data_IF_438141010194
#
_entry.id   IF_438141010194
#
_cell.length_a   1.000
_cell.length_b   1.000
_cell.length_c   1.000
_cell.angle_alpha   90.00
_cell.angle_beta   90.00
_cell.angle_gamma   90.00
#
_symmetry.space_group_name_H-M   'P 1'
#
loop_
_entity.id
_entity.type
_entity.pdbx_description
1 polymer ?
#
# COMPACT_ATOMS: atom_id res chain seq x y z
N UNK A 1 12.26 -8.13 -19.22
CA UNK A 1 11.44 -9.17 -18.20
C UNK A 1 11.57 -7.98 -16.56
N UNK A 2 10.72 -6.92 -16.18
CA UNK A 2 10.80 -6.13 -15.63
C UNK A 2 11.29 -6.67 -13.88
N UNK A 3 12.39 -6.00 -13.40
CA UNK A 3 13.12 -6.65 -11.91
C UNK A 3 12.44 -5.65 -10.41
N UNK A 4 11.22 -5.39 -11.09
CA UNK A 4 10.30 -4.20 -10.10
C UNK A 4 9.36 -5.06 -9.61
N UNK A 5 9.10 -6.11 -8.89
CA UNK A 5 8.54 -7.29 -7.97
C UNK A 5 8.88 -7.36 -6.75
N UNK A 6 8.32 -6.30 -6.00
CA UNK A 6 7.28 -7.38 -4.57
C UNK A 6 8.52 -7.46 -3.69
N UNK A 7 9.69 -6.77 -3.16
CA UNK A 7 10.48 -6.56 -1.82
C UNK A 7 9.95 -5.53 -0.63
N UNK A 8 8.69 -5.11 -0.65
CA UNK A 8 8.70 -4.68 0.49
C UNK A 8 7.72 -6.28 1.36
N UNK A 9 9.28 -6.84 2.30
CA UNK A 9 8.66 -7.66 3.32
C UNK A 9 8.18 -7.00 4.46
N UNK A 10 7.42 -7.47 4.67
CA UNK A 10 6.50 -7.00 5.86
C UNK A 10 7.53 -7.31 6.72
N UNK A 11 8.21 -6.11 7.60
CA UNK A 11 8.79 -6.09 9.13
C UNK A 11 8.10 -6.98 10.15
N UNK A 12 8.79 -8.36 10.32
CA UNK A 12 8.27 -9.20 11.27
C UNK A 12 8.65 -8.70 12.14
N UNK A 13 7.24 -8.52 13.11
CA UNK A 13 6.65 -7.88 14.81
C UNK A 13 7.54 -9.43 15.67
N UNK A 14 9.07 -8.76 16.19
CA UNK A 14 8.88 -9.55 17.12
C UNK A 14 8.68 -9.99 18.39
N UNK A 15 7.73 -9.57 18.82
CA UNK A 15 6.80 -9.69 19.65
C UNK A 15 5.51 -10.87 19.62
N UNK A 16 5.48 -10.98 18.31
CA UNK A 16 4.27 -12.05 18.11
C UNK A 16 3.90 -13.38 18.72
N UNK A 17 3.16 -13.49 19.83
CA UNK A 17 3.15 -15.22 20.61
C UNK A 17 3.07 -15.91 19.82
N UNK A 18 3.88 -17.22 19.77
CA UNK A 18 3.78 -18.55 19.40
C UNK A 18 2.06 -18.96 19.49
N UNK A 19 0.90 -18.55 18.77
CA UNK A 19 -0.37 -19.05 19.20
C UNK A 19 -0.19 -20.42 18.68
N UNK A 20 -0.27 -21.68 19.36
CA UNK A 20 -0.62 -22.88 19.10
C UNK A 20 -1.30 -23.17 18.11
N UNK A 21 -0.55 -23.70 17.08
CA UNK A 21 -1.81 -24.20 15.45
C UNK A 21 -2.43 -25.34 15.85
N UNK A 22 -3.24 -25.34 16.55
CA UNK A 22 -4.83 -25.82 16.23
C UNK A 22 -5.39 -25.10 15.30
N UNK A 23 -5.46 -25.66 14.15
CA UNK A 23 -5.61 -24.53 12.63
C UNK A 23 -7.11 -24.53 12.54
N UNK A 24 -7.61 -22.70 13.07
CA UNK A 24 -8.68 -22.06 12.83
C UNK A 24 -8.63 -21.94 11.20
N UNK A 25 -9.78 -22.16 10.50
CA UNK A 25 -9.90 -22.04 9.48
C UNK A 25 -11.26 -21.47 8.97
N UNK A 26 -11.10 -20.47 8.53
CA UNK A 26 -12.50 -19.46 8.55
C UNK A 26 -13.18 -19.96 7.24
N UNK A 27 -14.59 -20.11 7.15
CA UNK A 27 -14.99 -20.65 6.39
C UNK A 27 -15.25 -19.50 4.67
N UNK A 28 -15.42 -20.04 3.72
CA UNK A 28 -15.44 -18.78 2.52
C UNK A 28 -16.07 -17.64 2.54
N UNK A 29 -17.58 -18.38 3.43
CA UNK A 29 -18.50 -16.84 3.47
C UNK A 29 -17.73 -15.97 5.04
N UNK A 30 -17.48 -16.50 5.66
CA UNK A 30 -16.20 -15.52 6.78
C UNK A 30 -14.79 -14.79 6.04
N UNK A 31 -14.40 -15.79 5.37
CA UNK A 31 -13.28 -14.96 4.07
C UNK A 31 -13.29 -13.96 3.41
N UNK A 32 -14.63 -14.48 3.36
CA UNK A 32 -15.18 -12.97 2.08
C UNK A 32 -15.87 -11.68 2.83
N UNK A 33 -16.25 -11.98 3.81
CA UNK A 33 -17.00 -10.65 4.97
C UNK A 33 -15.59 -9.92 5.23
N UNK A 34 -14.54 -10.78 5.96
CA UNK A 34 -13.17 -10.18 6.06
C UNK A 34 -12.25 -9.34 5.22
N UNK A 35 -12.71 -9.56 3.88
CA UNK A 35 -12.13 -8.80 3.09
C UNK A 35 -13.36 -8.05 2.36
N UNK A 36 -14.66 -8.43 2.51
CA UNK A 36 -15.24 -7.35 1.51
C UNK A 36 -15.75 -5.81 2.78
N UNK A 37 -16.08 -6.51 4.05
CA UNK A 37 -17.02 -5.68 5.00
C UNK A 37 -16.43 -4.37 5.70
N UNK A 38 -14.85 -5.24 5.68
CA UNK A 38 -13.82 -3.87 6.39
C UNK A 38 -13.10 -2.62 5.56
N UNK A 39 -13.06 -2.84 4.24
CA UNK A 39 -12.56 -1.70 3.04
C UNK A 39 -12.80 -0.42 3.53
N UNK A 40 -13.87 0.05 4.52
CA UNK A 40 -14.37 1.02 4.58
C UNK A 40 -14.41 0.80 6.81
N UNK A 41 -14.86 1.95 6.99
CA UNK A 41 -14.90 1.86 8.36
C UNK A 41 -14.26 0.69 9.20
N UNK A 42 -13.09 0.08 9.27
CA UNK A 42 -12.47 -0.87 9.81
C UNK A 42 -12.15 -0.03 11.35
N UNK A 43 -13.12 -0.87 12.75
CA UNK A 43 -13.33 0.24 14.11
C UNK A 43 -11.83 0.66 14.29
N UNK A 44 -12.42 1.75 15.09
CA UNK A 44 -10.77 2.44 15.68
C UNK A 44 -11.18 2.41 16.62
N UNK A 45 -10.78 1.57 17.44
CA UNK A 45 -11.49 1.13 19.20
C UNK A 45 -10.09 0.40 19.38
N UNK A 46 -10.00 0.36 21.47
CA UNK A 46 -9.30 -0.71 21.92
C UNK A 46 -8.94 -1.93 21.70
N UNK A 47 -10.08 -2.75 20.98
CA UNK A 47 -10.24 -4.25 20.75
C UNK A 47 -11.18 -4.46 19.10
N UNK A 48 -10.21 -3.63 18.05
CA UNK A 48 -10.96 -3.81 16.80
C UNK A 48 -11.20 -5.33 16.20
N UNK A 49 -10.33 -6.01 16.57
CA UNK A 49 -10.80 -7.54 16.36
C UNK A 49 -11.47 -8.04 17.15
N UNK A 50 -12.47 -7.95 17.95
CA UNK A 50 -13.07 -7.93 18.74
C UNK A 50 -14.13 -7.50 17.87
N UNK A 51 -14.48 -6.19 17.83
CA UNK A 51 -15.78 -6.17 16.87
C UNK A 51 -16.38 -6.76 16.05
N UNK A 52 -14.93 -6.99 14.91
CA UNK A 52 -15.02 -7.61 13.91
C UNK A 52 -15.50 -8.93 13.97
N UNK A 53 -14.95 -9.56 15.07
CA UNK A 53 -15.36 -11.26 15.68
C UNK A 53 -16.79 -11.13 15.81
N UNK A 54 -17.32 -10.46 16.85
CA UNK A 54 -18.64 -10.28 17.09
C UNK A 54 -19.91 -10.08 15.89
N UNK A 55 -19.04 -9.51 14.87
CA UNK A 55 -19.74 -9.66 13.84
C UNK A 55 -20.07 -10.59 12.51
N UNK A 56 -19.09 -12.00 12.87
CA UNK A 56 -18.90 -12.62 12.33
C UNK A 56 -19.28 -14.36 13.05
N UNK A 57 -19.57 -14.00 13.98
CA UNK A 57 -19.57 -15.22 15.66
C UNK A 57 -18.40 -15.92 15.50
N UNK A 58 -17.15 -15.10 15.49
CA UNK A 58 -15.68 -15.35 15.52
C UNK A 58 -15.03 -14.66 17.10
N UNK A 59 -13.68 -15.22 17.46
CA UNK A 59 -13.26 -14.38 18.57
C UNK A 59 -12.63 -13.77 18.14
N UNK A 60 -11.83 -13.05 18.65
CA UNK A 60 -10.58 -11.89 18.36
C UNK A 60 -9.43 -12.35 17.53
N UNK A 61 -8.94 -13.53 18.96
CA UNK A 61 -7.73 -14.54 18.03
C UNK A 61 -8.09 -15.20 16.53
N UNK A 62 -9.32 -15.62 16.60
CA UNK A 62 -9.73 -16.37 15.34
C UNK A 62 -9.62 -15.49 13.99
N UNK A 63 -10.02 -14.28 13.98
CA UNK A 63 -10.01 -13.07 13.37
C UNK A 63 -8.70 -12.85 12.78
N UNK A 64 -7.73 -12.39 14.26
CA UNK A 64 -6.26 -12.12 13.83
C UNK A 64 -5.88 -13.43 13.15
N UNK A 65 -6.15 -14.58 13.70
CA UNK A 65 -5.22 -15.56 12.93
C UNK A 65 -5.78 -15.71 11.11
N UNK A 66 -7.23 -15.53 10.83
CA UNK A 66 -7.75 -15.52 9.66
C UNK A 66 -6.80 -14.45 8.94
N UNK A 67 -6.56 -13.16 9.54
CA UNK A 67 -6.37 -12.04 8.53
C UNK A 67 -5.07 -12.12 8.69
N UNK A 68 -3.95 -12.95 9.32
CA UNK A 68 -2.81 -13.59 9.03
C UNK A 68 -2.46 -14.39 8.34
N UNK A 69 -3.89 -15.07 7.54
CA UNK A 69 -3.79 -16.60 6.61
C UNK A 69 -4.17 -15.50 5.64
N UNK A 70 -4.51 -14.57 5.04
CA UNK A 70 -4.96 -13.79 4.34
C UNK A 70 -3.82 -13.14 3.39
N UNK A 71 -3.30 -12.71 4.62
CA UNK A 71 -2.38 -12.09 4.90
C UNK A 71 -0.87 -12.80 3.15
N UNK A 72 -0.88 -13.95 4.26
CA UNK A 72 0.47 -15.14 3.55
C UNK A 72 -0.36 -15.88 2.40
N UNK A 73 -1.44 -15.36 2.11
CA UNK A 73 -2.01 -16.47 0.43
C UNK A 73 -2.28 -14.41 -0.37
N UNK A 74 -1.58 -13.87 0.32
CA UNK A 74 -1.48 -12.64 -0.70
C UNK A 74 -3.07 -12.00 -0.77
N UNK A 75 -4.13 -12.51 -0.28
CA UNK A 75 -5.77 -11.75 -0.75
C UNK A 75 -5.41 -10.50 0.15
N UNK A 76 -5.07 -10.54 1.11
CA UNK A 76 -4.53 -9.37 1.69
C UNK A 76 -3.17 -9.03 1.67
N UNK A 77 -3.13 -7.16 1.45
CA UNK A 77 -1.84 -6.67 1.50
C UNK A 77 -1.14 -6.33 2.65
N UNK A 78 -2.31 -5.10 3.47
CA UNK A 78 -2.42 -5.26 4.57
C UNK A 78 -3.34 -4.18 5.33
N UNK A 79 -3.53 -4.18 6.63
CA UNK A 79 -4.76 -3.43 7.27
C UNK A 79 -4.04 -1.84 8.02
N UNK A 80 -4.73 -0.71 7.36
CA UNK A 80 -4.07 0.32 7.43
C UNK A 80 -4.98 1.67 7.29
N UNK A 81 -4.41 3.13 8.03
CA UNK A 81 -5.57 4.09 7.23
C UNK A 81 -5.25 4.49 6.23
N UNK A 82 -6.22 5.07 5.00
CA UNK A 82 -6.02 5.91 4.22
C UNK A 82 -6.36 7.48 4.70
N UNK A 83 -5.38 8.28 4.96
CA UNK A 83 -5.53 10.03 5.04
C UNK A 83 -6.28 10.21 4.13
N UNK A 84 -7.30 11.38 3.98
CA UNK A 84 -7.65 12.00 2.98
C UNK A 84 -6.27 13.33 3.20
N UNK A 85 -6.10 13.48 1.42
CA UNK A 85 -5.72 15.14 1.52
C UNK A 85 -6.00 16.24 2.46
N UNK A 86 -5.02 16.81 2.99
CA UNK A 86 -5.13 17.97 4.21
C UNK A 86 -5.33 17.30 5.40
N UNK A 87 -5.32 16.11 5.62
CA UNK A 87 -6.10 15.66 6.70
C UNK A 87 -4.62 15.81 8.01
N UNK A 88 -3.54 15.98 7.59
CA UNK A 88 -2.68 16.08 8.35
C UNK A 88 -1.28 15.59 7.42
N UNK A 89 0.25 16.60 7.59
CA UNK A 89 1.36 16.43 6.95
C UNK A 89 0.87 17.26 4.97
N UNK A 90 1.96 17.56 4.65
CA UNK A 90 1.90 17.54 3.29
C UNK A 90 3.02 16.62 2.17
N UNK A 91 2.44 16.36 0.72
CA UNK A 91 2.95 15.98 0.27
C UNK A 91 2.81 16.33 -1.40
N UNK A 92 3.55 15.66 -2.31
CA UNK A 92 4.25 16.14 -3.40
C UNK A 92 4.52 15.42 -4.31
N UNK A 93 3.90 15.29 -6.05
CA UNK A 93 4.42 14.82 -6.56
C UNK A 93 5.81 15.33 -7.30
N UNK A 94 6.82 14.75 -7.86
CA UNK A 94 7.51 15.09 -8.32
C UNK A 94 8.48 14.55 -9.39
N UNK A 95 9.05 14.46 -10.23
CA UNK A 95 10.13 13.88 -10.94
C UNK A 95 10.94 14.63 -11.62
N UNK A 96 12.41 13.14 -11.94
CA UNK A 96 13.68 13.72 -12.28
C UNK A 96 13.57 13.15 -13.91
N UNK A 97 14.37 13.89 -14.50
CA UNK A 97 14.52 13.79 -15.94
C UNK A 97 16.08 13.19 -16.03
N UNK A 98 16.44 11.90 -15.56
CA UNK A 98 17.42 10.88 -14.88
C UNK A 98 18.09 10.18 -16.76
N UNK A 99 19.25 10.42 -17.01
CA UNK A 99 19.86 9.77 -17.96
C UNK A 99 19.52 8.34 -17.67
N UNK A 100 19.46 7.72 -19.28
CA UNK A 100 19.17 6.03 -18.61
C UNK A 100 20.57 5.51 -17.64
N UNK A 101 21.44 5.52 -18.11
CA UNK A 101 22.71 4.81 -17.31
C UNK A 101 22.83 4.89 -15.61
N UNK A 102 22.12 5.92 -15.76
CA UNK A 102 21.85 6.24 -14.13
C UNK A 102 20.58 5.81 -13.81
N UNK A 103 19.82 6.06 -14.21
CA UNK A 103 18.05 5.57 -13.94
C UNK A 103 18.27 4.85 -12.57
N UNK A 104 18.72 3.70 -12.72
CA UNK A 104 18.71 2.20 -11.47
C UNK A 104 19.28 2.72 -10.00
N UNK A 105 20.68 3.19 -10.48
CA UNK A 105 21.16 4.24 -9.71
C UNK A 105 20.39 5.47 -8.51
N UNK A 106 19.74 5.99 -9.22
CA UNK A 106 19.53 7.59 -8.59
C UNK A 106 17.51 6.76 -8.44
N UNK A 107 16.90 6.25 -8.81
CA UNK A 107 16.03 5.35 -8.00
C UNK A 107 15.63 4.54 -6.67
N UNK A 108 17.60 4.24 -6.89
CA UNK A 108 17.76 3.44 -5.38
C UNK A 108 17.92 4.71 -4.35
N UNK A 109 18.50 5.26 -4.70
CA UNK A 109 18.56 7.01 -3.49
C UNK A 109 17.69 7.15 -3.41
N UNK A 110 16.39 7.66 -4.18
CA UNK A 110 15.27 8.13 -4.43
C UNK A 110 14.54 7.60 -3.31
N UNK A 111 14.48 5.64 -3.19
CA UNK A 111 13.76 4.69 -3.00
C UNK A 111 14.33 4.79 -1.36
N UNK A 112 15.43 4.63 -1.27
CA UNK A 112 16.03 4.87 -0.06
C UNK A 112 15.37 6.04 1.03
N UNK A 113 15.24 6.84 0.59
CA UNK A 113 14.70 8.52 1.56
C UNK A 113 13.80 7.78 2.22
N UNK A 114 13.30 7.98 3.84
CA UNK A 114 12.31 7.77 3.70
C UNK A 114 11.03 9.38 4.01
N UNK A 115 11.59 10.24 3.61
CA UNK A 115 10.41 10.63 3.16
C UNK A 115 9.67 10.22 1.69
N UNK A 116 10.12 9.77 0.58
CA UNK A 116 9.41 8.81 -0.20
C UNK A 116 8.72 7.72 0.21
N UNK A 117 7.29 7.83 -0.68
CA UNK A 117 6.86 6.78 0.02
C UNK A 117 6.48 5.63 -1.48
N UNK A 118 6.66 6.05 -2.88
CA UNK A 118 7.03 5.54 -3.75
C UNK A 118 7.36 6.29 -4.87
N UNK A 119 8.19 5.31 -5.94
CA UNK A 119 8.66 6.02 -7.35
C UNK A 119 8.54 4.97 -8.32
N UNK A 120 8.72 5.92 -9.30
CA UNK A 120 7.87 4.83 -10.87
C UNK A 120 8.68 5.30 -11.93
N UNK A 121 8.93 4.58 -12.87
CA UNK A 121 10.05 4.85 -13.94
C UNK A 121 8.63 5.16 -15.36
N UNK A 122 9.22 6.33 -16.15
CA UNK A 122 7.54 6.21 -17.08
C UNK A 122 8.96 6.44 -18.91
N UNK A 123 8.17 5.89 -19.58
CA UNK A 123 8.91 6.29 -20.92
C UNK A 123 8.78 7.99 -21.35
N UNK A 124 9.33 9.01 -20.81
CA UNK A 124 9.16 10.53 -21.34
C UNK A 124 10.43 10.71 -20.47
N UNK A 125 10.41 12.45 -21.02
CA UNK A 125 11.75 13.06 -20.84
C UNK A 125 11.81 13.29 -18.85
N UNK A 126 11.14 12.85 -18.05
CA UNK A 126 10.91 13.30 -16.95
C UNK A 126 10.30 11.34 -16.64
N UNK A 127 11.59 10.84 -16.65
CA UNK A 127 11.52 9.18 -16.40
C UNK A 127 10.92 8.86 -14.90
N UNK A 128 11.82 9.74 -13.96
CA UNK A 128 11.38 9.20 -12.81
C UNK A 128 10.64 9.73 -12.05
N UNK A 129 9.11 9.25 -11.35
CA UNK A 129 8.63 9.89 -11.03
C UNK A 129 8.38 9.49 -9.62
N UNK A 130 7.98 10.41 -8.22
CA UNK A 130 7.96 9.92 -6.76
C UNK A 130 7.27 10.84 -6.42
N UNK A 131 6.97 10.32 -5.31
CA UNK A 131 6.01 11.19 -4.32
C UNK A 131 6.61 11.37 -3.38
N UNK A 132 6.70 12.56 -2.64
CA UNK A 132 7.79 13.17 -1.40
C UNK A 132 6.31 13.54 -0.25
N UNK A 133 6.55 12.98 0.65
CA UNK A 133 5.44 13.15 2.16
C UNK A 133 6.05 13.84 3.20
N UNK A 134 5.15 14.60 3.75
CA UNK A 134 6.27 15.32 5.21
C UNK A 134 5.30 15.88 6.48
N UNK A 135 5.64 15.74 7.51
CA UNK A 135 4.68 16.60 8.34
C UNK A 135 4.62 18.23 7.81
N UNK A 136 5.28 18.70 7.36
CA UNK A 136 4.76 19.72 6.45
C UNK A 136 5.40 20.22 5.11
N UNK A 137 5.08 21.13 4.45
CA UNK A 137 5.58 21.68 2.91
C UNK A 137 7.17 22.09 3.35
N UNK A 138 7.53 22.44 4.10
CA UNK A 138 8.96 22.83 4.20
C UNK A 138 9.72 21.54 4.46
N UNK A 139 8.89 20.85 5.41
CA UNK A 139 10.20 19.20 5.31
C UNK A 139 10.05 18.57 4.42
N UNK A 140 9.24 18.75 3.03
CA UNK A 140 9.01 18.43 2.00
C UNK A 140 9.76 18.92 1.25
N UNK A 141 10.08 19.67 0.91
CA UNK A 141 11.26 21.06 0.47
C UNK A 141 12.89 20.74 0.87
N UNK A 142 13.07 20.24 1.95
CA UNK A 142 14.28 19.86 2.13
C UNK A 142 14.39 18.59 2.01
N UNK A 143 13.45 17.19 1.96
CA UNK A 143 13.29 16.42 1.51
C UNK A 143 14.14 16.38 -0.13
N UNK A 144 13.17 17.38 -1.16
CA UNK A 144 13.58 17.65 -2.50
C UNK A 144 14.61 18.20 -2.66
N UNK A 145 15.25 19.04 -1.95
CA UNK A 145 16.54 20.17 -1.85
C UNK A 145 17.72 18.58 -1.18
N UNK A 146 17.82 17.50 -0.54
CA UNK A 146 18.07 16.74 -0.55
C UNK A 146 18.61 15.27 -1.75
N UNK A 147 17.81 14.91 -2.39
CA UNK A 147 17.55 14.74 -3.11
C UNK A 147 18.39 14.90 -3.76
N UNK A 148 17.74 16.45 -4.48
CA UNK A 148 18.98 17.49 -5.66
C UNK A 148 20.43 17.03 -5.41
N UNK A 149 20.70 17.28 -4.21
CA UNK A 149 22.36 17.53 -3.90
C UNK A 149 22.72 16.05 -3.98
N UNK A 150 21.94 14.90 -3.43
CA UNK A 150 22.20 13.46 -3.37
C UNK A 150 22.56 12.72 -5.31
N UNK A 151 21.45 13.69 -5.69
CA UNK A 151 21.54 13.01 -7.03
C UNK A 151 22.57 14.13 -8.13
N UNK A 152 22.32 15.12 -8.13
CA UNK A 152 23.06 16.37 -8.68
C UNK A 152 21.68 16.60 -10.07
N UNK A 153 20.86 15.80 -9.67
CA UNK A 153 19.29 16.00 -10.82
C UNK A 153 18.37 17.70 -10.08
N UNK A 154 17.92 18.11 -10.82
CA UNK A 154 17.09 19.03 -10.26
C UNK A 154 15.44 18.05 -11.03
N UNK A 155 14.85 18.27 -9.84
CA UNK A 155 13.71 17.56 -9.38
C UNK A 155 12.42 18.80 -9.87
N UNK A 156 11.81 18.22 -10.75
CA UNK A 156 10.06 19.39 -11.09
C UNK A 156 9.41 18.92 -9.58
N UNK A 157 8.62 19.83 -8.98
CA UNK A 157 7.62 20.12 -8.56
C UNK A 157 6.56 20.10 -8.64
N UNK A 158 5.14 19.11 -8.71
CA UNK A 158 4.10 19.26 -8.89
C UNK A 158 3.09 19.36 -8.09
N UNK A 159 2.69 20.51 -7.15
CA UNK A 159 1.55 20.85 -6.39
C UNK A 159 0.55 20.52 -6.96
N UNK A 160 -0.41 20.01 -5.60
CA UNK A 160 -1.48 19.60 -6.02
C UNK A 160 -2.88 20.53 -5.36
N UNK A 161 -3.27 20.67 -7.06
CA UNK A 161 -4.10 21.98 -7.53
C UNK A 161 -5.81 21.66 -6.41
N UNK A 162 -5.52 20.29 -6.83
CA UNK A 162 -7.49 19.28 -6.82
C UNK A 162 -7.18 18.66 -6.03
N UNK A 163 -7.79 18.30 -4.98
CA UNK A 163 -7.56 16.89 -4.56
C UNK A 163 -9.18 16.04 -5.29
N UNK A 164 -8.73 14.63 -5.25
CA UNK A 164 -9.46 13.71 -5.53
C UNK A 164 -9.62 13.14 -4.74
N UNK A 165 -11.15 12.58 -4.24
CA UNK A 165 -11.07 11.51 -3.48
C UNK A 165 -11.40 9.94 -4.81
N UNK A 166 -9.94 9.34 -4.17
CA UNK A 166 -9.97 7.98 -5.08
C UNK A 166 -10.50 6.70 -3.54
N UNK A 167 -11.60 6.05 -4.27
CA UNK A 167 -12.24 5.11 -3.58
C UNK A 167 -11.51 3.44 -3.66
N UNK A 168 -10.73 3.03 -2.94
CA UNK A 168 -10.49 2.12 -3.73
C UNK A 168 -11.48 0.63 -3.39
N UNK A 169 -11.97 0.82 -2.67
CA UNK A 169 -12.69 -0.34 -2.08
C UNK A 169 -14.06 -0.58 -3.13
N UNK A 170 -14.18 -1.85 -3.43
CA UNK A 170 -15.42 -2.89 -4.65
C UNK A 170 -15.40 -4.04 -3.40
N UNK A 171 -17.09 -4.07 -4.51
CA UNK A 171 -17.40 -5.75 -3.55
C UNK A 171 -16.75 -6.60 -4.57
N UNK A 172 -16.32 -7.83 -3.21
CA UNK A 172 -15.87 -8.60 -3.71
C UNK A 172 -16.84 -9.88 -4.35
N UNK A 173 -18.36 -9.38 -4.10
CA UNK A 173 -19.02 -10.38 -3.64
C UNK A 173 -19.45 -11.06 -4.93
N UNK A 174 -19.50 -10.01 -6.44
CA UNK A 174 -19.84 -10.38 -7.43
C UNK A 174 -18.42 -11.22 -8.20
N UNK A 175 -17.93 -11.73 -7.72
CA UNK A 175 -16.79 -12.44 -8.12
C UNK A 175 -17.27 -14.22 -7.74
N UNK A 176 -17.82 -14.21 -7.05
CA UNK A 176 -17.90 -15.73 -6.60
C UNK A 176 -19.10 -16.19 -7.66
N UNK A 177 -19.92 -15.35 -8.19
CA UNK A 177 -20.82 -15.69 -9.31
C UNK A 177 -20.23 -15.92 -11.04
N UNK A 178 -19.21 -15.80 -10.88
CA UNK A 178 -18.68 -15.96 -12.36
C UNK A 178 -16.96 -16.67 -12.13
N UNK A 179 -17.52 -18.17 -12.06
CA UNK A 179 -16.36 -18.83 -12.67
C UNK A 179 -15.08 -18.46 -13.65
N UNK A 180 -14.06 -18.75 -13.89
CA UNK A 180 -13.14 -18.51 -14.71
C UNK A 180 -13.97 -18.87 -16.53
N UNK A 181 -14.45 -18.19 -16.37
CA UNK A 181 -14.75 -18.08 -18.05
C UNK A 181 -13.66 -16.05 -18.98
N UNK A 182 -12.93 -16.41 -18.83
CA UNK A 182 -11.85 -15.82 -19.75
C UNK A 182 -10.44 -16.10 -20.01
N UNK A 183 -9.84 -17.34 -19.96
CA UNK A 183 -8.51 -17.39 -20.97
C UNK A 183 -8.96 -18.06 -22.07
N UNK A 184 -9.72 -18.08 -23.37
CA UNK A 184 -9.60 -18.14 -24.50
C UNK A 184 -9.92 -17.53 -25.48
N UNK A 185 -9.09 -16.08 -26.16
CA UNK A 185 -9.43 -15.67 -27.75
C UNK A 185 -8.37 -14.58 -27.14
N UNK A 186 -6.95 -14.69 -27.73
CA UNK A 186 -6.52 -13.75 -28.66
C UNK A 186 -5.79 -14.37 -29.56
N UNK A 187 -6.27 -14.86 -30.54
CA UNK A 187 -5.66 -15.37 -32.02
C UNK A 187 -4.99 -14.16 -32.69
#
# INVERSE_FOLDING_TARGET
PSAWGSDMQAVPDPAAPALGSTGFQPSPAQRLSLLNAWQRGFPLCDEPFAVVGAALDLSAAQVLQAYRQLAREGALSRIGAVFAPGSGGASILSAMAVPPERLEAVAAVVSAHPGVNHNYERENAYNLWFVVTGPSAAQVECTIASLEADTGLTALRLPMLQPYRIDLAFDLSSELTTGPQHAAQVG
#
